data_IF_741994128555
#
_entry.id   IF_741994128555
#
_cell.length_a   1.000
_cell.length_b   1.000
_cell.length_c   1.000
_cell.angle_alpha   90.00
_cell.angle_beta   90.00
_cell.angle_gamma   90.00
#
_symmetry.space_group_name_H-M   'P 1'
#
loop_
_entity.id
_entity.type
_entity.pdbx_description
1 polymer ?
#
# COMPACT_ATOMS: atom_id res chain seq x y z
N UNK A 1 10.99 -69.06 0.43
CA UNK A 1 9.41 -68.59 2.11
C UNK A 1 9.19 -67.82 0.46
N UNK A 2 7.90 -68.36 0.13
CA UNK A 2 6.55 -68.85 0.56
C UNK A 2 5.40 -67.22 0.51
N UNK A 3 4.24 -67.08 0.03
CA UNK A 3 3.23 -67.96 -0.51
C UNK A 3 1.78 -66.92 -0.51
N UNK A 4 1.47 -67.21 -1.42
CA UNK A 4 0.23 -66.93 -1.45
C UNK A 4 -0.38 -65.40 -1.77
N UNK A 5 -0.82 -64.70 -2.99
CA UNK A 5 -1.88 -64.75 -3.86
C UNK A 5 -3.18 -65.83 -2.93
N UNK A 6 -4.44 -64.95 -3.44
CA UNK A 6 -5.59 -64.97 -3.15
C UNK A 6 -6.41 -64.36 -2.36
N UNK A 7 -7.74 -63.63 -2.23
CA UNK A 7 -8.69 -62.88 -2.98
C UNK A 7 -9.28 -61.83 -2.41
N UNK A 8 -10.72 -61.71 -2.68
CA UNK A 8 -11.64 -62.21 -3.79
C UNK A 8 -12.87 -61.22 -2.84
N UNK A 9 -13.96 -61.17 -3.74
CA UNK A 9 -14.35 -61.21 -5.17
C UNK A 9 -15.83 -60.42 -5.28
N UNK A 10 -16.34 -60.99 -6.50
CA UNK A 10 -18.35 -61.13 -6.53
C UNK A 10 -18.79 -59.76 -6.63
N UNK A 11 -19.63 -59.36 -7.36
CA UNK A 11 -20.70 -59.97 -8.88
C UNK A 11 -21.05 -59.22 -9.67
N UNK A 12 -21.44 -59.52 -11.09
CA UNK A 12 -21.88 -61.26 -11.12
C UNK A 12 -21.22 -61.53 -12.81
N UNK A 13 -20.73 -62.46 -13.12
CA UNK A 13 -21.27 -62.96 -14.11
C UNK A 13 -21.93 -63.97 -14.42
N UNK A 14 -22.54 -64.78 -15.52
CA UNK A 14 -22.98 -65.82 -15.96
C UNK A 14 -24.67 -66.29 -15.62
N UNK A 15 -25.24 -66.05 -17.02
CA UNK A 15 -26.13 -66.89 -17.24
C UNK A 15 -25.69 -67.98 -18.43
N UNK A 16 -24.55 -69.09 -18.23
CA UNK A 16 -24.60 -69.40 -18.84
C UNK A 16 -25.90 -70.73 -19.18
N UNK A 17 -26.36 -71.00 -20.14
CA UNK A 17 -26.75 -72.20 -20.43
C UNK A 17 -26.31 -73.18 -21.97
N UNK A 18 -25.20 -73.50 -21.29
CA UNK A 18 -24.77 -74.83 -22.08
C UNK A 18 -25.60 -75.53 -21.89
N UNK A 19 -26.34 -76.20 -22.74
CA UNK A 19 -26.56 -77.95 -23.19
C UNK A 19 -25.14 -78.45 -23.51
N UNK A 20 -24.50 -78.71 -22.84
CA UNK A 20 -23.52 -79.87 -23.97
C UNK A 20 -24.39 -81.31 -23.76
N UNK A 21 -24.78 -81.63 -24.81
CA UNK A 21 -24.51 -83.39 -25.25
C UNK A 21 -23.63 -83.53 -26.81
N UNK A 22 -23.66 -84.43 -27.08
CA UNK A 22 -23.54 -84.54 -28.15
C UNK A 22 -24.96 -85.76 -28.64
N UNK A 23 -24.78 -85.08 -30.13
CA UNK A 23 -25.88 -86.19 -30.37
C UNK A 23 -25.79 -84.65 -31.96
N UNK A 24 -25.85 -85.65 -33.14
CA UNK A 24 -25.91 -85.11 -34.58
C UNK A 24 -25.03 -83.86 -34.86
N UNK A 25 -24.21 -85.14 -35.81
CA UNK A 25 -23.11 -84.65 -36.81
C UNK A 25 -24.58 -83.90 -37.92
N UNK A 26 -23.84 -82.46 -38.54
CA UNK A 26 -24.90 -82.72 -39.35
C UNK A 26 -24.82 -83.84 -40.43
N UNK A 27 -25.44 -84.72 -40.78
CA UNK A 27 -25.62 -85.60 -41.61
C UNK A 27 -25.73 -85.18 -42.71
N UNK A 28 -24.76 -85.13 -43.75
CA UNK A 28 -24.95 -84.74 -45.41
C UNK A 28 -26.08 -85.28 -45.74
N UNK A 29 -27.66 -84.44 -45.90
CA UNK A 29 -29.10 -84.94 -46.30
C UNK A 29 -28.66 -84.47 -47.80
N UNK A 30 -28.61 -85.95 -48.94
CA UNK A 30 -28.70 -85.37 -49.87
C UNK A 30 -28.97 -83.53 -51.04
N UNK A 31 -28.23 -83.54 -51.58
CA UNK A 31 -27.86 -82.09 -52.67
C UNK A 31 -29.40 -82.32 -53.20
N UNK A 32 -30.64 -82.18 -53.12
CA UNK A 32 -32.09 -81.85 -54.15
C UNK A 32 -31.27 -80.48 -54.45
N UNK A 33 -30.84 -79.90 -55.44
CA UNK A 33 -30.50 -79.48 -56.82
C UNK A 33 -31.29 -77.86 -56.63
N UNK A 34 -30.25 -76.94 -56.67
CA UNK A 34 -31.53 -75.51 -56.35
C UNK A 34 -31.94 -75.22 -57.75
N UNK A 35 -33.00 -75.25 -58.19
CA UNK A 35 -33.53 -74.46 -59.26
C UNK A 35 -33.84 -72.95 -58.39
N UNK A 36 -32.70 -72.05 -59.66
CA UNK A 36 -32.87 -70.76 -60.20
C UNK A 36 -33.86 -69.96 -59.33
N UNK A 37 -35.56 -70.29 -59.17
CA UNK A 37 -35.82 -69.11 -58.70
C UNK A 37 -35.97 -69.50 -56.79
N UNK A 38 -35.71 -70.70 -56.45
CA UNK A 38 -35.43 -70.69 -54.57
C UNK A 38 -34.17 -69.31 -54.20
N UNK A 39 -33.71 -69.28 -55.01
CA UNK A 39 -33.15 -68.26 -54.70
C UNK A 39 -33.31 -67.04 -54.65
N UNK A 40 -34.05 -66.25 -55.85
CA UNK A 40 -34.77 -65.40 -56.34
C UNK A 40 -36.06 -64.90 -55.53
N UNK A 41 -36.40 -65.98 -54.68
CA UNK A 41 -37.67 -65.95 -53.58
C UNK A 41 -37.55 -66.12 -52.66
N UNK A 42 -36.92 -65.21 -51.68
CA UNK A 42 -36.76 -65.61 -50.00
C UNK A 42 -37.87 -66.47 -49.63
N UNK A 43 -37.98 -67.78 -49.02
CA UNK A 43 -38.83 -68.49 -48.29
C UNK A 43 -39.40 -67.37 -47.17
N UNK A 44 -40.82 -67.52 -46.96
CA UNK A 44 -41.31 -66.40 -45.86
C UNK A 44 -40.76 -66.92 -44.26
N UNK A 45 -41.14 -67.71 -44.44
CA UNK A 45 -40.15 -68.79 -43.50
C UNK A 45 -38.84 -68.34 -42.59
N UNK A 46 -37.96 -67.82 -43.24
CA UNK A 46 -36.73 -67.31 -43.22
C UNK A 46 -36.84 -66.01 -43.03
N UNK A 47 -37.63 -65.05 -43.50
CA UNK A 47 -37.37 -63.78 -43.73
C UNK A 47 -38.13 -63.35 -42.17
N UNK A 48 -38.94 -63.82 -41.64
CA UNK A 48 -39.52 -63.70 -40.53
C UNK A 48 -38.56 -63.88 -39.00
N UNK A 49 -37.94 -64.86 -38.60
CA UNK A 49 -36.76 -64.51 -37.62
C UNK A 49 -35.88 -63.38 -38.42
N UNK A 50 -35.55 -62.99 -39.14
CA UNK A 50 -34.32 -62.36 -40.07
C UNK A 50 -34.74 -60.89 -39.91
N UNK A 51 -36.32 -60.77 -39.91
CA UNK A 51 -36.67 -59.13 -39.41
C UNK A 51 -37.39 -59.07 -37.95
N UNK A 52 -37.31 -60.73 -37.14
CA UNK A 52 -36.76 -60.44 -35.50
C UNK A 52 -36.00 -59.60 -35.25
N UNK A 53 -34.83 -60.45 -35.80
CA UNK A 53 -33.11 -60.37 -35.03
C UNK A 53 -33.46 -58.98 -35.77
N UNK A 54 -33.33 -58.23 -37.09
CA UNK A 54 -33.46 -57.18 -37.32
C UNK A 54 -34.10 -55.98 -36.44
N UNK A 55 -34.90 -56.38 -35.90
CA UNK A 55 -36.18 -55.65 -35.55
C UNK A 55 -35.52 -55.36 -33.64
N UNK A 56 -35.20 -56.54 -33.57
CA UNK A 56 -34.36 -56.05 -31.99
C UNK A 56 -32.80 -55.30 -32.15
N UNK A 57 -32.05 -55.81 -33.16
CA UNK A 57 -30.74 -55.02 -33.00
C UNK A 57 -31.10 -53.37 -33.42
N UNK A 58 -32.36 -53.13 -34.47
CA UNK A 58 -32.75 -51.72 -34.79
C UNK A 58 -33.29 -50.88 -33.30
N UNK A 59 -33.67 -51.84 -32.21
CA UNK A 59 -34.41 -51.48 -30.90
C UNK A 59 -33.24 -51.25 -30.22
N UNK A 60 -32.50 -51.89 -29.96
CA UNK A 60 -30.85 -51.85 -29.54
C UNK A 60 -30.36 -50.51 -29.59
N UNK A 61 -30.05 -50.26 -30.75
CA UNK A 61 -29.59 -48.91 -31.52
C UNK A 61 -30.48 -47.73 -31.32
N UNK A 62 -31.52 -47.88 -31.40
CA UNK A 62 -32.46 -46.64 -31.45
C UNK A 62 -32.16 -45.96 -30.14
N UNK A 63 -32.41 -47.62 -28.93
CA UNK A 63 -31.94 -46.79 -27.45
C UNK A 63 -31.29 -46.56 -27.11
N UNK A 64 -30.09 -47.29 -27.47
CA UNK A 64 -28.71 -46.78 -27.31
C UNK A 64 -27.94 -46.15 -27.74
N UNK A 65 -28.08 -46.08 -29.35
CA UNK A 65 -26.73 -45.22 -30.44
C UNK A 65 -27.80 -43.74 -30.43
N UNK A 66 -28.87 -43.57 -30.22
CA UNK A 66 -29.31 -42.47 -30.76
C UNK A 66 -29.46 -41.20 -29.03
N UNK A 67 -30.05 -41.67 -28.07
CA UNK A 67 -29.42 -40.80 -26.95
C UNK A 67 -27.69 -40.75 -27.02
N UNK A 68 -26.63 -41.51 -27.15
CA UNK A 68 -25.39 -41.46 -26.67
C UNK A 68 -24.73 -40.13 -28.00
N UNK A 69 -25.52 -40.10 -28.80
CA UNK A 69 -25.05 -39.29 -30.16
C UNK A 69 -25.27 -37.91 -29.81
N UNK A 70 -26.78 -37.59 -29.49
CA UNK A 70 -27.31 -36.49 -28.89
C UNK A 70 -26.61 -35.63 -27.87
N UNK A 71 -26.37 -36.53 -26.74
CA UNK A 71 -26.15 -36.04 -25.64
C UNK A 71 -24.37 -35.80 -26.00
N UNK A 72 -23.71 -35.99 -26.39
CA UNK A 72 -22.65 -35.48 -27.12
C UNK A 72 -22.57 -34.17 -28.16
N UNK A 73 -23.16 -34.29 -28.70
CA UNK A 73 -23.37 -32.88 -29.56
C UNK A 73 -24.55 -31.74 -28.56
N UNK A 74 -25.26 -32.12 -27.71
CA UNK A 74 -25.91 -30.96 -26.61
C UNK A 74 -24.50 -30.56 -25.78
N UNK A 75 -23.81 -31.82 -25.22
CA UNK A 75 -22.55 -31.24 -24.15
C UNK A 75 -21.60 -30.66 -25.47
N UNK A 76 -21.34 -30.69 -26.37
CA UNK A 76 -20.24 -29.65 -27.47
C UNK A 76 -21.15 -28.53 -27.75
N UNK A 77 -22.08 -28.60 -28.17
CA UNK A 77 -23.34 -26.71 -27.68
C UNK A 77 -22.93 -26.13 -26.73
N UNK A 78 -23.20 -27.13 -25.15
CA UNK A 78 -23.68 -26.34 -24.34
C UNK A 78 -21.82 -25.86 -23.71
N UNK A 79 -20.61 -26.66 -24.24
CA UNK A 79 -19.05 -26.26 -24.15
C UNK A 79 -19.30 -25.10 -25.10
N UNK A 80 -19.45 -24.84 -26.10
CA UNK A 80 -19.15 -23.83 -27.48
C UNK A 80 -20.31 -22.58 -26.36
N UNK A 81 -21.50 -22.69 -25.94
CA UNK A 81 -22.13 -21.23 -25.15
C UNK A 81 -21.22 -20.91 -24.42
N UNK A 82 -21.01 -21.89 -23.29
CA UNK A 82 -20.15 -21.37 -22.26
C UNK A 82 -18.58 -20.80 -22.46
N UNK A 83 -17.93 -21.44 -23.04
CA UNK A 83 -16.76 -20.81 -23.76
C UNK A 83 -16.71 -19.13 -23.94
N UNK A 84 -18.18 -18.93 -24.92
CA UNK A 84 -18.37 -18.04 -26.00
C UNK A 84 -18.77 -16.97 -24.34
N UNK A 85 -19.62 -17.26 -23.69
CA UNK A 85 -20.12 -16.57 -22.74
C UNK A 85 -19.17 -16.09 -21.41
N UNK A 86 -18.16 -17.16 -21.36
CA UNK A 86 -17.01 -16.94 -19.95
C UNK A 86 -16.21 -15.89 -21.03
N UNK A 87 -15.45 -16.24 -22.08
CA UNK A 87 -14.90 -15.18 -23.05
C UNK A 87 -15.48 -13.54 -23.02
N UNK A 88 -16.58 -13.63 -23.18
CA UNK A 88 -17.71 -12.32 -23.09
C UNK A 88 -17.67 -11.50 -21.64
N UNK A 89 -17.57 -12.13 -21.02
CA UNK A 89 -17.76 -11.72 -19.45
C UNK A 89 -16.10 -11.48 -19.41
N UNK A 90 -14.85 -12.15 -19.31
CA UNK A 90 -13.49 -11.88 -19.42
C UNK A 90 -13.74 -10.72 -20.02
N UNK A 91 -14.06 -10.47 -21.07
CA UNK A 91 -13.67 -8.91 -21.98
C UNK A 91 -14.77 -7.69 -21.60
N UNK A 92 -15.57 -8.13 -21.18
CA UNK A 92 -16.69 -7.02 -19.84
C UNK A 92 -15.73 -6.48 -19.17
N UNK A 93 -15.39 -7.67 -18.42
CA UNK A 93 -14.49 -7.48 -16.75
C UNK A 93 -13.02 -6.70 -16.96
N UNK A 94 -12.58 -7.11 -18.27
CA UNK A 94 -11.16 -6.31 -18.23
C UNK A 94 -11.66 -5.23 -19.08
N UNK A 95 -12.56 -5.06 -19.20
CA UNK A 95 -13.13 -3.26 -19.76
C UNK A 95 -13.48 -2.56 -18.70
N UNK A 96 -13.76 -3.23 -17.75
CA UNK A 96 -14.43 -2.32 -16.48
C UNK A 96 -13.09 -2.44 -15.77
N UNK A 97 -12.61 -3.07 -14.95
CA UNK A 97 -11.23 -3.34 -14.48
C UNK A 97 -9.85 -1.95 -14.91
N UNK A 98 -9.75 -2.24 -16.28
CA UNK A 98 -9.19 -1.10 -17.30
C UNK A 98 -9.86 0.08 -16.79
N UNK A 99 -11.43 0.58 -16.87
CA UNK A 99 -11.36 1.82 -16.55
C UNK A 99 -11.26 2.37 -15.21
N UNK A 100 -11.32 1.35 -13.96
CA UNK A 100 -11.52 1.08 -12.56
C UNK A 100 -9.25 1.68 -12.81
N UNK A 101 -8.52 0.81 -13.25
CA UNK A 101 -7.03 1.28 -13.06
C UNK A 101 -6.95 2.94 -13.61
N UNK A 102 -7.64 3.26 -14.79
CA UNK A 102 -7.58 4.24 -15.35
C UNK A 102 -8.25 5.58 -14.52
N UNK A 103 -9.29 5.56 -14.04
CA UNK A 103 -9.56 6.10 -12.97
C UNK A 103 -8.88 6.56 -11.54
N UNK A 104 -8.10 5.41 -10.91
CA UNK A 104 -7.30 5.12 -9.61
C UNK A 104 -5.99 5.87 -10.27
N UNK A 105 -5.64 5.92 -11.20
CA UNK A 105 -4.45 6.49 -11.76
C UNK A 105 -4.09 7.90 -11.71
N UNK A 106 -5.91 8.07 -12.58
CA UNK A 106 -6.02 9.79 -12.28
C UNK A 106 -6.56 10.43 -11.30
N UNK A 107 -7.05 9.64 -10.12
CA UNK A 107 -7.20 9.91 -8.70
C UNK A 107 -5.97 10.03 -8.34
N UNK A 108 -5.02 9.51 -8.33
CA UNK A 108 -3.51 9.38 -8.11
C UNK A 108 -2.84 10.56 -8.03
N UNK A 109 -2.88 11.01 -9.50
CA UNK A 109 -2.79 12.57 -10.07
C UNK A 109 -2.83 13.19 -9.17
N UNK A 110 -4.51 13.33 -8.91
CA UNK A 110 -5.04 14.73 -8.51
C UNK A 110 -4.84 14.66 -7.13
N UNK A 111 -4.73 13.45 -6.18
CA UNK A 111 -4.29 13.35 -4.58
C UNK A 111 -2.38 14.09 -5.03
N UNK A 112 -1.42 13.57 -5.94
CA UNK A 112 -0.07 14.01 -5.86
C UNK A 112 -0.16 15.66 -5.83
N UNK A 113 -1.00 15.88 -7.08
CA UNK A 113 -1.25 17.83 -7.12
C UNK A 113 -1.85 18.29 -5.81
N UNK A 114 -2.29 17.93 -5.17
CA UNK A 114 -3.03 18.98 -4.17
C UNK A 114 -1.81 18.59 -3.19
N UNK A 115 -1.28 17.08 -2.87
CA UNK A 115 -0.40 16.89 -1.73
C UNK A 115 0.62 17.92 -1.59
N UNK A 116 1.15 18.34 -3.44
CA UNK A 116 2.14 19.57 -3.94
C UNK A 116 1.60 20.94 -3.26
N UNK A 117 0.53 21.41 -3.84
CA UNK A 117 0.37 22.28 -3.77
C UNK A 117 -0.10 22.73 -2.29
N UNK A 118 -0.71 21.85 -1.38
CA UNK A 118 -0.78 21.99 0.17
C UNK A 118 1.01 22.38 0.74
N UNK A 119 1.96 21.46 0.31
CA UNK A 119 2.99 21.52 0.62
C UNK A 119 3.69 22.72 0.66
N UNK A 120 3.50 23.04 -0.39
CA UNK A 120 4.30 24.64 -0.91
C UNK A 120 3.21 25.72 0.18
N UNK A 121 1.84 25.50 0.00
CA UNK A 121 1.34 26.05 0.93
C UNK A 121 1.60 26.72 2.34
N UNK A 122 1.63 24.97 3.20
CA UNK A 122 2.18 25.07 4.36
C UNK A 122 4.15 25.66 4.07
N UNK A 123 4.85 25.78 3.40
CA UNK A 123 6.35 26.01 3.51
C UNK A 123 6.13 27.40 3.05
N UNK A 124 5.21 28.16 2.67
CA UNK A 124 5.19 29.49 2.20
C UNK A 124 4.76 30.13 3.50
N UNK A 125 3.80 29.29 4.70
CA UNK A 125 3.39 30.03 5.66
C UNK A 125 4.27 29.71 6.93
N UNK A 126 4.86 28.24 6.55
CA UNK A 126 6.16 28.42 7.65
C UNK A 126 7.54 29.59 7.27
N UNK A 127 7.55 29.39 6.05
CA UNK A 127 9.15 30.56 5.72
C UNK A 127 8.59 31.98 6.13
N UNK A 128 7.12 32.25 6.28
CA UNK A 128 6.40 33.83 6.68
C UNK A 128 6.58 33.88 8.13
N UNK A 129 6.37 33.03 9.28
CA UNK A 129 6.38 32.28 10.46
C UNK A 129 7.67 33.14 11.09
N UNK A 130 8.82 31.49 10.28
CA UNK A 130 10.09 32.01 10.76
C UNK A 130 10.27 33.46 10.64
N UNK A 131 10.47 33.95 8.93
CA UNK A 131 10.99 35.39 8.90
C UNK A 131 10.67 35.99 9.91
N UNK A 132 9.07 36.62 10.59
CA UNK A 132 8.52 37.57 11.35
C UNK A 132 9.01 36.90 12.76
N UNK A 133 9.01 36.11 12.96
CA UNK A 133 9.74 35.53 14.28
C UNK A 133 11.56 35.73 14.55
N UNK A 134 11.78 35.89 12.78
CA UNK A 134 13.72 36.24 12.94
C UNK A 134 13.43 37.70 13.38
N UNK A 135 12.53 38.43 12.68
CA UNK A 135 12.85 39.90 12.65
C UNK A 135 11.97 40.53 14.42
N UNK A 136 11.31 39.49 14.51
CA UNK A 136 10.71 40.33 16.36
C UNK A 136 12.33 39.46 17.15
N UNK A 137 12.73 38.67 16.85
CA UNK A 137 14.03 38.41 17.61
C UNK A 137 14.68 39.11 17.67
N UNK A 138 15.32 39.80 15.97
CA UNK A 138 16.42 40.93 15.70
C UNK A 138 16.20 41.42 16.73
N UNK A 139 14.76 42.29 15.91
CA UNK A 139 14.52 43.55 16.89
C UNK A 139 14.50 43.47 18.58
N UNK A 140 14.41 42.82 19.36
CA UNK A 140 14.22 42.39 20.55
C UNK A 140 15.55 42.45 21.07
N UNK A 141 16.92 41.63 20.21
CA UNK A 141 17.99 41.74 20.64
C UNK A 141 18.63 43.12 20.60
N UNK A 142 18.36 43.71 19.44
CA UNK A 142 19.03 45.59 19.31
C UNK A 142 18.21 46.06 20.63
N UNK A 143 17.02 46.46 21.04
CA UNK A 143 16.69 46.96 22.24
C UNK A 143 16.93 46.12 22.93
N UNK A 144 17.51 45.16 23.24
CA UNK A 144 18.49 44.62 24.44
C UNK A 144 19.96 45.21 24.67
N UNK A 145 20.96 45.22 23.62
CA UNK A 145 21.79 46.36 23.11
C UNK A 145 21.72 47.18 23.41
N UNK A 146 20.29 47.97 22.98
CA UNK A 146 20.80 49.47 23.17
C UNK A 146 20.44 49.88 24.97
N UNK A 147 19.52 49.17 25.26
CA UNK A 147 19.46 48.95 26.64
C UNK A 147 21.05 48.46 27.92
N UNK A 148 21.49 47.94 26.98
CA UNK A 148 22.72 47.60 27.70
C UNK A 148 23.95 48.37 27.84
N UNK A 149 24.00 49.12 26.33
CA UNK A 149 24.88 50.32 25.96
C UNK A 149 24.44 51.50 27.37
N UNK A 150 23.78 52.09 26.95
CA UNK A 150 22.70 53.33 27.93
C UNK A 150 23.14 52.36 29.18
N UNK A 151 22.98 51.59 29.91
CA UNK A 151 23.61 50.92 31.66
C UNK A 151 25.27 51.70 31.67
N UNK A 152 26.08 50.41 30.28
CA UNK A 152 27.39 50.63 30.32
C UNK A 152 27.84 52.29 30.13
N UNK A 153 27.10 53.00 29.68
CA UNK A 153 27.91 54.47 29.30
C UNK A 153 27.52 55.28 30.77
N UNK A 154 26.38 55.10 31.57
CA UNK A 154 25.90 55.51 32.76
C UNK A 154 26.80 54.94 33.72
N UNK A 155 27.50 53.75 33.87
CA UNK A 155 28.26 53.25 34.51
C UNK A 155 29.76 53.81 34.21
N UNK A 156 30.31 54.26 32.95
CA UNK A 156 31.70 54.52 32.88
C UNK A 156 31.26 55.80 32.49
N UNK A 157 30.35 56.69 33.05
CA UNK A 157 29.87 57.92 33.78
C UNK A 157 30.43 58.30 34.62
N UNK A 158 29.74 57.78 35.99
CA UNK A 158 29.81 57.90 37.24
C UNK A 158 31.88 57.30 37.47
N UNK A 159 32.09 56.59 36.70
CA UNK A 159 33.50 55.79 37.31
C UNK A 159 34.32 57.37 36.78
N UNK A 160 33.87 57.39 35.64
CA UNK A 160 34.82 58.36 34.88
C UNK A 160 34.72 59.61 36.03
N UNK A 161 33.78 60.06 36.44
CA UNK A 161 33.38 61.63 37.30
C UNK A 161 34.46 61.02 38.58
N UNK A 162 33.85 59.57 39.19
CA UNK A 162 35.05 59.27 40.63
C UNK A 162 36.38 59.68 40.07
N UNK A 163 36.85 59.21 39.33
CA UNK A 163 38.02 59.56 38.85
C UNK A 163 39.10 61.06 38.45
N UNK A 164 38.07 61.77 37.97
CA UNK A 164 38.09 63.53 38.00
C UNK A 164 38.16 63.98 39.34
N UNK A 165 37.44 63.64 40.33
CA UNK A 165 37.24 63.99 41.77
C UNK A 165 38.54 63.45 42.13
N UNK A 166 38.71 62.07 42.23
CA UNK A 166 40.04 61.82 43.08
C UNK A 166 41.51 62.39 42.14
N UNK A 167 41.82 62.80 40.85
CA UNK A 167 42.54 63.75 40.31
C UNK A 167 42.56 64.96 40.63
N UNK A 168 41.32 65.63 41.15
CA UNK A 168 41.18 67.21 41.68
C UNK A 168 41.81 66.98 42.95
N UNK A 169 41.26 65.80 43.81
CA UNK A 169 41.92 65.76 45.46
C UNK A 169 43.35 65.64 45.14
N UNK A 170 43.84 64.83 44.26
CA UNK A 170 45.15 65.21 43.87
C UNK A 170 46.18 65.77 44.06
N UNK A 171 45.18 66.85 42.98
CA UNK A 171 46.61 67.90 42.60
C UNK A 171 46.13 69.18 43.74
N UNK A 172 45.00 69.44 44.22
CA UNK A 172 45.01 70.69 45.76
C UNK A 172 45.85 69.70 46.30
N UNK A 173 45.84 68.93 46.90
CA UNK A 173 46.75 67.98 47.58
C UNK A 173 48.37 68.26 47.61
N UNK A 174 48.57 68.62 46.37
CA UNK A 174 50.51 69.04 45.65
C UNK A 174 50.12 70.26 45.78
N UNK A 175 49.62 71.12 45.68
CA UNK A 175 49.14 72.26 45.42
C UNK A 175 49.58 73.09 47.05
N UNK A 176 48.51 72.46 48.05
CA UNK A 176 48.84 72.74 49.59
C UNK A 176 50.21 71.80 50.31
N UNK A 177 50.35 71.16 49.15
CA UNK A 177 51.64 70.21 50.24
C UNK A 177 53.04 71.16 49.67
N UNK A 178 53.26 71.58 48.56
CA UNK A 178 54.95 72.44 47.97
C UNK A 178 54.82 73.80 48.05
N UNK A 179 53.69 74.52 48.61
CA UNK A 179 53.72 75.59 48.37
C UNK A 179 52.97 76.81 49.78
N UNK A 180 52.81 76.14 50.85
CA UNK A 180 52.32 76.70 52.14
C UNK A 180 53.45 77.72 52.91
N UNK A 181 53.98 78.41 52.90
CA UNK A 181 54.82 79.77 53.60
C UNK A 181 54.02 79.01 55.19
N UNK A 182 55.02 79.67 55.95
CA UNK A 182 54.68 79.76 57.46
C UNK A 182 53.76 80.66 57.80
N UNK A 183 53.45 81.60 57.15
CA UNK A 183 52.70 82.86 57.48
C UNK A 183 51.05 82.41 56.78
N UNK A 184 51.00 81.82 55.79
CA UNK A 184 49.82 81.20 54.99
C UNK A 184 49.08 79.72 55.98
N UNK A 185 50.29 78.95 56.66
CA UNK A 185 49.70 78.16 57.70
C UNK A 185 49.14 78.79 58.47
N UNK A 186 49.61 80.06 59.72
CA UNK A 186 48.85 80.53 60.56
C UNK A 186 47.53 81.60 60.14
N UNK A 187 47.63 81.83 59.03
CA UNK A 187 46.76 82.42 59.02
C UNK A 187 44.89 81.40 58.33
N UNK A 188 45.64 80.30 57.94
CA UNK A 188 44.53 79.44 57.36
C UNK A 188 44.06 78.36 58.99
N UNK A 189 45.07 78.26 60.28
CA UNK A 189 44.56 78.31 61.45
C UNK A 189 43.43 79.09 61.95
N UNK A 190 44.27 80.67 61.94
CA UNK A 190 42.97 81.66 62.44
C UNK A 190 42.02 81.91 61.87
N UNK A 191 41.65 81.29 60.67
CA UNK A 191 40.51 80.90 60.10
C UNK A 191 39.40 80.29 60.29
N UNK A 192 40.27 78.94 60.56
CA UNK A 192 39.15 77.26 61.24
C UNK A 192 39.41 77.77 62.43
N UNK A 193 40.16 78.22 63.05
CA UNK A 193 39.00 78.72 64.71
C UNK A 193 38.26 80.02 64.71
N UNK A 194 37.73 81.39 64.15
CA UNK A 194 37.14 81.77 63.81
C UNK A 194 35.73 81.30 63.07
N UNK A 195 35.80 80.29 61.90
CA UNK A 195 34.78 79.54 61.73
C UNK A 195 33.98 78.42 62.86
N UNK A 196 34.78 78.12 63.32
CA UNK A 196 34.61 76.40 64.47
C UNK A 196 34.06 77.75 66.10
N UNK A 197 34.26 78.92 66.05
CA UNK A 197 33.99 79.40 67.13
C UNK A 197 32.47 80.26 66.73
N UNK A 198 32.60 80.44 65.75
CA UNK A 198 31.08 81.52 65.49
C UNK A 198 29.71 80.28 64.75
N UNK A 199 30.31 79.15 64.80
CA UNK A 199 28.97 77.85 64.76
C UNK A 199 28.56 77.43 66.79
N UNK A 200 29.64 77.56 67.45
CA UNK A 200 29.16 77.51 68.42
C UNK A 200 28.56 78.33 69.43
N UNK A 201 28.26 79.59 68.88
CA UNK A 201 27.42 80.51 69.20
C UNK A 201 25.88 80.40 68.35
N UNK A 202 25.26 79.50 68.10
CA UNK A 202 24.17 79.43 67.71
C UNK A 202 23.28 77.90 68.56
#
# INVERSE_FOLDING_TARGET
>A
MDRNMKGLGRVGAAALASAAMAMQFPTVALADSPSGTDLLLPKPAEFVPALIAFLVIWAVLAKFALPSIVEMMEKRQQKIQNDLDEAQQAKVKAVEEQKEYEARIAEAHRQAERIIADAKREAEEERSRVLAKAQRDAAGVIAKAHGAVSSERKKAMIELSGQVVNLSVEIASKIIGNDLSEDEQRRLAERYLAEVSTRDDR
#
